data_IF_590769019279
#
_entry.id   IF_590769019279
#
_cell.length_a   1.000
_cell.length_b   1.000
_cell.length_c   1.000
_cell.angle_alpha   90.00
_cell.angle_beta   90.00
_cell.angle_gamma   90.00
#
_symmetry.space_group_name_H-M   'P 1'
#
loop_
_entity.id
_entity.type
_entity.pdbx_description
1 polymer ?
#
# COMPACT_ATOMS: atom_id res chain seq x y z
N UNK A 1 -23.64 0.43 2.15
CA UNK A 1 -24.08 0.02 0.75
C UNK A 1 -23.62 0.78 -0.48
N UNK A 2 -23.87 0.45 -1.47
CA UNK A 2 -23.19 1.40 -2.60
C UNK A 2 -24.18 2.47 -2.77
N UNK A 3 -24.04 2.97 -3.54
CA UNK A 3 -25.04 3.85 -4.21
C UNK A 3 -25.62 4.26 -5.89
N UNK A 4 -26.17 3.86 -6.08
CA UNK A 4 -27.07 3.43 -7.30
C UNK A 4 -27.34 4.73 -8.02
N UNK A 5 -27.33 5.01 -9.45
CA UNK A 5 -26.16 4.67 -10.04
C UNK A 5 -24.89 4.62 -9.84
N UNK A 6 -24.11 3.56 -10.28
CA UNK A 6 -22.91 3.76 -9.44
C UNK A 6 -21.85 4.47 -10.46
N UNK A 7 -21.01 5.33 -10.65
CA UNK A 7 -19.87 5.69 -11.52
C UNK A 7 -18.95 4.44 -11.30
N UNK A 8 -18.32 4.19 -13.10
CA UNK A 8 -17.54 3.26 -13.33
C UNK A 8 -16.74 4.29 -14.40
N UNK A 9 -16.06 4.24 -14.59
CA UNK A 9 -14.66 4.47 -15.45
C UNK A 9 -13.82 3.51 -15.58
N UNK A 10 -13.70 3.10 -16.74
CA UNK A 10 -12.32 2.10 -17.24
C UNK A 10 -11.87 2.84 -18.16
N UNK A 11 -10.22 2.35 -18.21
CA UNK A 11 -9.64 3.18 -19.26
C UNK A 11 -9.87 4.60 -19.63
N UNK A 12 -10.78 5.77 -19.09
CA UNK A 12 -11.19 6.90 -19.44
C UNK A 12 -12.68 6.65 -19.87
N UNK A 13 -13.14 5.65 -20.06
CA UNK A 13 -14.39 5.73 -20.93
C UNK A 13 -15.52 5.54 -19.53
N UNK A 14 -16.46 5.88 -19.49
CA UNK A 14 -17.44 6.56 -18.07
C UNK A 14 -18.73 5.86 -18.96
N UNK A 15 -19.20 4.58 -17.67
CA UNK A 15 -20.52 4.25 -17.47
C UNK A 15 -21.12 4.43 -16.42
N UNK A 16 -22.76 4.35 -16.28
CA UNK A 16 -22.99 4.32 -15.10
C UNK A 16 -24.01 2.91 -15.05
N UNK A 17 -23.43 2.27 -13.67
CA UNK A 17 -24.36 0.92 -13.48
C UNK A 17 -25.41 1.06 -12.51
N UNK A 18 -26.51 0.27 -12.81
CA UNK A 18 -27.41 0.02 -12.10
C UNK A 18 -27.09 -1.06 -10.85
N UNK A 19 -28.17 -1.29 -9.93
CA UNK A 19 -27.96 -2.27 -9.45
C UNK A 19 -27.94 -3.38 -9.74
N UNK A 20 -28.24 -3.82 -11.08
CA UNK A 20 -28.54 -5.20 -11.79
C UNK A 20 -27.18 -5.87 -13.01
N UNK A 21 -26.46 -4.52 -12.86
CA UNK A 21 -24.86 -4.83 -13.80
C UNK A 21 -24.07 -4.54 -12.80
N UNK A 22 -23.51 -3.70 -11.58
CA UNK A 22 -23.05 -4.13 -10.88
C UNK A 22 -22.54 -5.48 -10.17
N UNK A 23 -21.49 -5.97 -10.29
CA UNK A 23 -20.83 -7.18 -9.59
C UNK A 23 -20.21 -7.03 -8.63
N UNK A 24 -20.96 -7.59 -7.39
CA UNK A 24 -19.93 -7.50 -6.12
C UNK A 24 -18.61 -8.53 -6.14
N UNK A 25 -17.21 -7.65 -5.78
CA UNK A 25 -16.34 -8.25 -5.84
C UNK A 25 -15.57 -7.99 -4.34
N UNK A 26 -15.05 -9.26 -3.74
CA UNK A 26 -14.15 -8.76 -2.13
C UNK A 26 -12.99 -7.99 -2.29
N UNK A 27 -13.15 -6.85 -1.58
CA UNK A 27 -11.97 -5.68 -1.94
C UNK A 27 -10.92 -6.02 -1.02
N UNK A 28 -10.53 -6.56 -0.67
CA UNK A 28 -9.71 -7.72 0.23
C UNK A 28 -9.00 -8.55 -0.55
N UNK A 29 -9.58 -9.44 -1.38
CA UNK A 29 -9.31 -10.91 -2.13
C UNK A 29 -8.66 -12.08 -1.22
N UNK A 30 -9.79 -12.11 -0.12
CA UNK A 30 -9.49 -13.00 0.84
C UNK A 30 -8.20 -12.98 1.43
N UNK A 31 -7.47 -11.75 1.76
CA UNK A 31 -6.43 -11.45 2.47
C UNK A 31 -6.81 -10.96 3.71
N UNK A 32 -5.87 -11.44 4.94
CA UNK A 32 -6.02 -11.26 6.55
C UNK A 32 -5.39 -9.97 6.98
N UNK A 33 -4.58 -8.76 5.41
CA UNK A 33 -3.86 -7.57 6.29
C UNK A 33 -4.21 -6.97 4.74
N UNK A 34 -4.13 -5.56 5.16
CA UNK A 34 -4.12 -4.71 3.74
C UNK A 34 -2.91 -3.77 3.88
N UNK A 35 -2.52 -3.15 2.80
CA UNK A 35 -1.38 -2.00 2.55
C UNK A 35 -1.91 -0.73 3.04
N UNK A 36 -0.76 0.63 3.03
CA UNK A 36 -0.71 1.46 3.39
C UNK A 36 0.43 2.53 2.39
N UNK A 37 0.64 2.77 1.30
CA UNK A 37 1.35 3.65 0.80
C UNK A 37 1.55 4.98 1.04
N UNK A 38 2.52 5.19 1.94
CA UNK A 38 3.23 6.92 1.96
C UNK A 38 4.02 7.35 1.92
N UNK A 39 4.39 8.33 2.04
CA UNK A 39 5.44 9.33 0.97
C UNK A 39 6.26 9.56 1.86
N UNK A 40 5.82 9.87 3.33
CA UNK A 40 6.82 10.20 4.58
C UNK A 40 6.07 9.74 5.94
N UNK A 41 6.09 10.13 7.19
CA UNK A 41 6.33 9.47 8.54
C UNK A 41 4.96 10.20 9.11
N UNK A 42 4.78 11.52 8.83
CA UNK A 42 4.01 12.87 8.80
C UNK A 42 2.57 12.23 8.49
N UNK A 43 2.55 11.75 7.11
CA UNK A 43 0.95 10.98 6.63
C UNK A 43 0.54 9.90 7.11
N UNK A 44 1.53 9.06 7.92
CA UNK A 44 0.99 7.80 8.69
C UNK A 44 -0.37 8.16 9.49
N UNK A 45 0.15 9.36 10.20
CA UNK A 45 -1.38 10.03 10.73
C UNK A 45 -2.37 10.10 10.34
N UNK A 46 -2.95 9.73 8.97
CA UNK A 46 -3.71 10.27 8.08
C UNK A 46 -4.86 9.06 8.11
N UNK A 47 -4.70 7.63 8.71
CA UNK A 47 -5.54 6.88 9.20
C UNK A 47 -6.00 6.97 10.22
N UNK A 48 -5.72 7.71 11.20
CA UNK A 48 -6.03 8.02 12.32
C UNK A 48 -7.57 9.04 12.25
N UNK A 49 -7.26 9.78 11.50
CA UNK A 49 -8.50 10.87 11.59
C UNK A 49 -9.80 10.00 11.30
N UNK A 50 -10.88 10.86 11.96
CA UNK A 50 -11.85 11.04 12.02
C UNK A 50 -12.98 11.79 10.84
N UNK A 51 -12.33 12.61 10.74
CA UNK A 51 -13.05 13.57 9.68
C UNK A 51 -12.75 13.70 8.27
N UNK A 52 -12.72 12.16 7.93
CA UNK A 52 -12.18 11.78 6.63
C UNK A 52 -13.84 11.74 6.16
N UNK A 53 -14.12 12.02 4.57
CA UNK A 53 -15.40 12.11 4.30
C UNK A 53 -15.29 11.44 2.64
N UNK A 54 -13.73 10.89 2.52
CA UNK A 54 -13.07 10.08 1.53
C UNK A 54 -12.22 8.98 1.78
N UNK A 55 -12.47 8.21 1.39
CA UNK A 55 -11.43 6.88 1.16
C UNK A 55 -11.80 5.79 -0.10
N UNK A 56 -10.02 5.85 -0.49
CA UNK A 56 -9.94 5.12 -1.82
C UNK A 56 -9.44 3.76 -1.42
N UNK A 57 -10.26 2.27 -1.81
CA UNK A 57 -9.64 1.47 -2.02
C UNK A 57 -9.16 0.95 -3.25
N UNK A 58 -7.86 0.23 -3.39
CA UNK A 58 -7.30 -0.05 -4.55
C UNK A 58 -7.03 -1.61 -4.38
N UNK A 59 -7.13 -2.03 -5.48
CA UNK A 59 -6.43 -3.10 -6.28
C UNK A 59 -5.41 -3.00 -6.81
N UNK A 60 -4.10 -3.01 -6.98
CA UNK A 60 -2.98 -2.76 -7.56
C UNK A 60 -2.37 -4.10 -7.88
N UNK A 61 -2.81 -4.54 -9.26
CA UNK A 61 -1.77 -5.53 -10.01
C UNK A 61 -0.72 -5.27 -10.39
N UNK A 62 0.55 -5.47 -9.78
CA UNK A 62 1.65 -5.50 -10.01
C UNK A 62 1.98 -6.25 -11.34
N UNK A 63 1.82 -7.48 -11.73
CA UNK A 63 2.26 -8.19 -12.90
C UNK A 63 1.44 -7.26 -14.22
N UNK A 64 0.38 -6.97 -13.82
CA UNK A 64 -0.78 -6.67 -15.36
C UNK A 64 -0.59 -5.14 -15.15
N UNK A 65 0.07 -4.50 -14.05
CA UNK A 65 0.34 -2.88 -14.62
C UNK A 65 -0.97 -1.60 -14.67
N UNK A 66 -1.90 -2.60 -13.49
CA UNK A 66 -2.73 -1.75 -13.60
C UNK A 66 -3.55 -1.65 -12.09
N UNK A 67 -4.35 -0.63 -12.05
CA UNK A 67 -5.28 -0.41 -10.63
C UNK A 67 -6.88 -0.53 -10.58
N UNK A 68 -7.46 -1.22 -9.69
CA UNK A 68 -9.13 -0.79 -9.80
C UNK A 68 -9.30 -0.31 -8.22
N UNK A 69 -9.92 1.29 -8.71
CA UNK A 69 -9.52 1.91 -7.35
C UNK A 69 -11.60 2.34 -6.93
N UNK A 70 -11.57 1.58 -5.74
CA UNK A 70 -13.26 1.89 -5.71
C UNK A 70 -13.23 2.59 -4.43
N UNK A 71 -13.78 3.74 -4.70
CA UNK A 71 -14.26 5.35 -3.67
C UNK A 71 -15.14 4.97 -3.21
N UNK A 72 -15.33 5.24 -2.03
CA UNK A 72 -15.87 5.52 -0.79
C UNK A 72 -16.17 7.14 -0.11
N UNK A 73 -17.35 7.39 -0.25
CA UNK A 73 -17.82 8.79 1.01
C UNK A 73 -18.27 8.80 2.06
N UNK A 74 -18.37 9.58 2.40
CA UNK A 74 -19.25 9.76 3.55
C UNK A 74 -20.56 10.64 3.20
N UNK A 75 -21.82 10.04 3.15
CA UNK A 75 -22.96 10.81 2.53
C UNK A 75 -23.91 11.13 3.64
N UNK A 76 -24.25 11.72 4.00
CA UNK A 76 -25.16 11.41 4.96
C UNK A 76 -25.09 11.03 6.65
N UNK A 77 -23.75 11.03 7.10
CA UNK A 77 -22.80 10.08 8.03
C UNK A 77 -23.00 8.62 7.51
N UNK A 78 -22.98 7.99 6.68
CA UNK A 78 -22.81 6.74 6.09
C UNK A 78 -21.78 6.71 4.91
N UNK A 79 -20.62 5.49 5.06
CA UNK A 79 -19.60 5.55 4.29
C UNK A 79 -20.54 4.70 2.70
N UNK A 80 -20.73 5.01 1.80
CA UNK A 80 -21.16 4.46 0.41
C UNK A 80 -20.18 4.46 -0.84
N UNK A 81 -19.82 3.08 -1.18
CA UNK A 81 -19.15 3.53 -2.28
C UNK A 81 -20.40 3.64 -3.51
N UNK A 82 -19.21 5.20 -4.67
CA UNK A 82 -19.58 6.37 -5.27
C UNK A 82 -19.02 6.19 -6.39
N UNK A 83 -18.11 5.30 -6.98
CA UNK A 83 -17.27 5.41 -8.02
C UNK A 83 -16.54 3.55 -7.76
N UNK A 84 -16.23 3.62 -8.91
CA UNK A 84 -15.24 2.18 -9.44
C UNK A 84 -14.57 3.23 -10.63
N UNK A 85 -13.09 2.50 -10.99
CA UNK A 85 -12.52 3.24 -11.90
C UNK A 85 -11.10 1.85 -12.09
N UNK A 86 -10.48 1.79 -13.28
CA UNK A 86 -9.91 1.36 -13.63
C UNK A 86 -9.07 1.97 -14.35
N UNK A 87 -7.38 1.85 -13.87
CA UNK A 87 -6.91 2.30 -15.28
C UNK A 87 -4.79 1.80 -15.27
N UNK A 88 -4.26 1.64 -16.44
CA UNK A 88 -3.41 1.49 -16.21
C UNK A 88 -2.05 2.54 -15.37
N UNK A 89 -0.83 1.88 -14.95
CA UNK A 89 -0.15 2.52 -14.81
C UNK A 89 0.90 3.63 -15.55
N UNK A 90 1.02 4.38 -15.02
CA UNK A 90 1.97 5.70 -16.05
C UNK A 90 3.05 6.26 -15.07
N UNK A 91 3.71 7.01 -16.15
CA UNK A 91 5.04 7.04 -15.03
C UNK A 91 4.73 8.89 -14.77
N UNK A 92 3.31 9.15 -14.69
CA UNK A 92 2.91 10.55 -14.25
C UNK A 92 2.69 10.60 -12.71
N UNK A 93 2.28 9.17 -12.62
CA UNK A 93 2.51 8.85 -10.96
C UNK A 93 3.36 8.06 -10.44
N UNK A 94 3.68 8.89 -9.08
CA UNK A 94 5.22 8.68 -8.59
C UNK A 94 4.82 7.35 -7.45
N UNK A 95 3.44 6.74 -7.30
CA UNK A 95 3.26 5.57 -6.76
C UNK A 95 3.31 4.27 -8.14
N UNK A 96 3.24 4.57 -9.32
CA UNK A 96 3.08 3.90 -10.21
C UNK A 96 4.96 3.84 -10.37
N UNK A 97 5.27 4.55 -10.22
CA UNK A 97 6.93 4.34 -10.87
C UNK A 97 7.61 3.53 -9.51
N UNK A 98 7.08 3.81 -7.85
CA UNK A 98 7.47 2.78 -7.16
C UNK A 98 7.17 1.82 -7.49
N UNK A 99 6.12 1.41 -7.78
CA UNK A 99 5.15 0.18 -8.18
C UNK A 99 6.17 -0.93 -9.26
N UNK A 100 6.90 -0.19 -10.61
CA UNK A 100 7.95 -1.02 -11.23
C UNK A 100 9.02 -1.36 -10.69
N UNK A 101 9.20 -0.43 -9.65
CA UNK A 101 10.74 -0.63 -8.89
C UNK A 101 10.11 -2.07 -7.93
N UNK A 102 9.11 -2.16 -6.84
CA UNK A 102 8.43 -2.91 -5.57
C UNK A 102 8.46 -4.13 -6.92
N UNK A 103 7.54 -4.41 -7.44
CA UNK A 103 7.83 -5.24 -8.38
C UNK A 103 8.68 -6.45 -8.52
N UNK A 104 10.11 -5.80 -8.58
CA UNK A 104 10.89 -6.70 -9.17
C UNK A 104 11.72 -6.71 -8.06
N UNK A 105 11.50 -5.97 -6.81
CA UNK A 105 11.89 -6.39 -5.60
C UNK A 105 11.58 -7.49 -4.99
N UNK A 106 10.28 -7.81 -5.27
CA UNK A 106 9.24 -9.04 -4.51
C UNK A 106 9.67 -10.29 -5.58
N UNK A 107 10.03 -9.76 -6.58
CA UNK A 107 10.23 -11.35 -7.79
C UNK A 107 11.41 -11.53 -8.11
N UNK A 108 12.46 -10.71 -7.76
CA UNK A 108 13.61 -11.41 -7.72
C UNK A 108 14.60 -11.12 -6.43
N UNK A 109 14.95 -12.25 -6.07
CA UNK A 109 15.80 -12.47 -4.71
C UNK A 109 17.22 -11.82 -4.82
N UNK A 110 17.83 -11.86 -5.82
CA UNK A 110 19.24 -11.28 -6.17
C UNK A 110 19.12 -9.58 -6.44
N UNK A 111 18.09 -9.26 -6.80
CA UNK A 111 17.51 -7.53 -6.93
C UNK A 111 17.33 -7.07 -5.51
N UNK A 112 16.51 -7.69 -5.00
CA UNK A 112 16.03 -7.64 -3.80
C UNK A 112 17.50 -7.53 -2.75
N UNK A 113 18.03 -8.05 -2.67
CA UNK A 113 19.41 -8.40 -1.64
C UNK A 113 20.32 -7.29 -1.94
N UNK A 114 19.96 -6.72 -3.47
CA UNK A 114 21.06 -5.74 -3.72
C UNK A 114 19.90 -4.11 -3.35
N UNK A 115 19.05 -4.14 -3.31
CA UNK A 115 17.97 -3.16 -2.78
C UNK A 115 17.47 -3.06 -1.62
N UNK A 116 18.57 -3.74 -0.37
CA UNK A 116 18.26 -3.77 0.81
C UNK A 116 19.76 -3.04 1.13
N UNK A 117 19.62 -1.95 2.14
CA UNK A 117 20.74 -1.21 2.95
C UNK A 117 21.15 -2.55 3.65
N UNK A 118 22.87 -2.49 3.21
CA UNK A 118 23.99 -3.12 4.73
C UNK A 118 24.91 -1.94 5.66
N UNK A 119 24.16 -2.07 6.87
CA UNK A 119 23.15 -2.76 7.02
C UNK A 119 22.29 -1.79 7.04
N UNK A 120 20.99 -2.94 7.17
CA UNK A 120 19.40 -2.49 7.28
C UNK A 120 19.36 -1.74 8.56
N UNK A 121 18.62 -0.93 8.84
CA UNK A 121 18.17 -0.25 10.38
C UNK A 121 16.75 -1.06 10.25
N UNK A 122 16.84 -2.03 11.63
CA UNK A 122 15.90 -2.73 12.09
C UNK A 122 14.65 -2.29 13.38
N UNK A 123 13.97 -2.33 13.76
CA UNK A 123 12.82 -1.97 14.58
C UNK A 123 12.05 -2.88 15.11
N UNK A 124 12.11 -3.43 16.12
CA UNK A 124 11.23 -4.56 16.56
C UNK A 124 10.47 -4.54 17.96
N UNK A 125 9.34 -4.61 18.52
CA UNK A 125 8.92 -4.82 20.00
C UNK A 125 10.02 -5.45 20.75
N UNK A 126 10.21 -4.51 21.99
CA UNK A 126 11.05 -5.46 23.10
C UNK A 126 10.30 -6.59 23.48
N UNK A 127 10.62 -7.65 23.73
CA UNK A 127 10.83 -8.92 24.20
C UNK A 127 9.97 -8.85 25.28
N UNK A 128 10.84 -7.95 26.03
CA UNK A 128 10.54 -7.93 27.99
C UNK A 128 9.72 -6.26 28.10
N UNK A 129 9.48 -5.68 27.27
CA UNK A 129 8.01 -4.80 27.46
C UNK A 129 7.25 -4.23 26.35
N UNK A 130 6.26 -4.80 26.10
CA UNK A 130 5.57 -4.79 24.91
C UNK A 130 5.50 -2.96 24.89
N UNK A 131 5.34 -2.68 25.56
CA UNK A 131 5.51 -0.90 24.89
C UNK A 131 6.38 -0.08 24.20
N UNK A 132 7.74 -0.93 24.81
CA UNK A 132 8.71 -0.20 23.95
C UNK A 132 9.56 -0.90 22.39
N UNK A 133 9.92 -0.53 22.11
CA UNK A 133 11.22 -0.69 21.39
C UNK A 133 12.56 -1.32 20.92
N UNK A 134 13.65 -2.21 20.11
CA UNK A 134 14.56 -1.86 20.15
C UNK A 134 15.03 -1.87 18.78
N UNK A 135 16.04 -1.01 19.05
CA UNK A 135 16.93 -0.71 17.75
C UNK A 135 18.07 -1.24 17.42
N UNK A 136 18.12 -1.91 15.98
CA UNK A 136 19.38 -2.92 16.01
C UNK A 136 19.15 -2.59 14.72
N UNK A 137 20.39 -3.55 13.63
CA UNK A 137 20.75 -3.56 12.60
C UNK A 137 20.92 -4.86 12.10
N UNK A 138 20.19 -5.38 10.71
CA UNK A 138 20.21 -6.85 10.39
C UNK A 138 21.71 -6.62 8.67
N UNK A 139 22.35 -7.22 9.00
CA UNK A 139 23.42 -7.55 7.62
C UNK A 139 22.48 -8.67 6.53
N UNK A 140 22.93 -8.52 5.38
CA UNK A 140 22.35 -8.77 4.12
C UNK A 140 22.09 -10.51 4.36
N UNK A 141 22.84 -11.06 4.94
CA UNK A 141 22.84 -12.34 5.13
C UNK A 141 21.73 -12.77 6.47
N UNK A 142 21.11 -11.69 6.98
CA UNK A 142 20.39 -12.09 7.83
C UNK A 142 18.95 -11.62 7.60
N UNK A 143 18.56 -10.57 6.52
CA UNK A 143 17.80 -10.28 5.76
C UNK A 143 16.90 -11.34 5.25
N UNK A 144 17.35 -12.38 4.91
CA UNK A 144 16.21 -13.29 4.10
C UNK A 144 15.58 -14.19 5.39
N UNK A 145 15.95 -13.88 6.48
CA UNK A 145 15.79 -14.94 7.91
C UNK A 145 14.62 -14.03 8.35
N UNK A 146 14.53 -12.86 8.44
CA UNK A 146 13.49 -11.99 9.20
C UNK A 146 12.70 -11.26 8.17
N UNK A 147 12.71 -10.90 7.05
CA UNK A 147 12.24 -10.22 6.08
C UNK A 147 10.80 -10.73 6.46
N UNK A 148 9.40 -9.91 6.01
CA UNK A 148 8.07 -10.21 6.19
C UNK A 148 7.75 -10.85 4.88
N UNK A 149 6.49 -11.69 5.17
CA UNK A 149 5.74 -11.79 3.88
C UNK A 149 5.66 -10.71 3.00
N UNK A 150 6.34 -10.66 1.95
CA UNK A 150 5.90 -9.20 1.03
C UNK A 150 4.96 -9.14 0.33
N UNK A 151 3.58 -8.11 0.16
CA UNK A 151 2.65 -8.35 -0.87
C UNK A 151 3.10 -8.51 -2.04
N UNK A 152 2.46 -9.34 -2.42
CA UNK A 152 2.91 -9.88 -4.40
C UNK A 152 1.75 -9.93 -5.05
N UNK A 153 1.86 -10.48 -6.25
CA UNK A 153 0.63 -10.51 -6.98
C UNK A 153 -0.34 -9.08 -7.38
N UNK A 154 -1.33 -9.35 -6.71
CA UNK A 154 -2.58 -8.26 -6.16
C UNK A 154 -2.25 -7.74 -5.07
N UNK A 155 -1.96 -6.36 -4.51
CA UNK A 155 -1.95 -5.40 -3.36
C UNK A 155 -3.03 -4.87 -3.32
N UNK A 156 -4.03 -5.07 -2.18
CA UNK A 156 -4.89 -3.86 -1.66
C UNK A 156 -4.31 -2.92 -0.67
N UNK A 157 -4.39 -1.73 -1.42
CA UNK A 157 -3.79 -0.45 -0.70
C UNK A 157 -4.78 0.61 -0.76
N UNK A 158 -5.13 1.21 0.65
CA UNK A 158 -6.08 1.98 0.94
C UNK A 158 -5.35 3.40 1.12
N UNK A 159 -6.33 4.47 0.05
CA UNK A 159 -6.06 5.54 0.10
C UNK A 159 -6.49 6.44 0.94
N UNK A 160 -6.52 6.90 2.27
CA UNK A 160 -6.74 8.04 3.25
C UNK A 160 -6.63 9.93 3.11
N UNK A 161 -6.28 9.86 1.52
CA UNK A 161 -6.18 11.27 0.88
C UNK A 161 -4.36 11.60 1.16
N UNK A 162 -3.43 10.51 1.39
CA UNK A 162 -1.97 10.81 0.97
C UNK A 162 -1.73 11.28 -0.25
N UNK A 163 -0.67 12.70 -0.49
CA UNK A 163 -0.27 12.51 -1.54
C UNK A 163 1.14 11.80 -1.68
N UNK A 164 1.83 11.99 -3.12
CA UNK A 164 3.20 11.44 -3.20
C UNK A 164 3.71 12.70 -4.05
N UNK A 165 4.22 13.87 -3.04
CA UNK A 165 4.67 14.79 -3.84
C UNK A 165 6.27 14.67 -3.80
N UNK A 166 7.16 13.92 -2.61
CA UNK A 166 8.27 13.63 -2.28
C UNK A 166 9.06 12.26 -3.36
N UNK A 167 9.46 12.52 -4.57
CA UNK A 167 10.33 11.32 -5.46
C UNK A 167 10.69 10.57 -4.73
N UNK A 168 11.70 10.83 -3.84
CA UNK A 168 12.60 10.28 -3.24
C UNK A 168 12.09 8.90 -2.09
N UNK A 169 11.17 9.27 -1.69
CA UNK A 169 10.70 8.20 -0.10
C UNK A 169 9.19 7.31 -0.42
N UNK A 170 9.02 6.38 -0.07
CA UNK A 170 7.79 6.02 -0.05
C UNK A 170 8.06 4.61 1.56
N UNK A 171 7.23 4.73 1.87
CA UNK A 171 7.24 3.72 3.01
C UNK A 171 5.67 3.12 3.02
N UNK A 172 5.56 1.73 3.05
CA UNK A 172 5.01 0.61 2.56
C UNK A 172 4.72 0.78 4.40
N UNK A 173 2.88 0.32 4.70
CA UNK A 173 3.19 -0.38 5.82
C UNK A 173 1.94 -1.28 5.23
N UNK A 174 2.26 -2.49 6.29
CA UNK A 174 1.48 -3.87 5.70
C UNK A 174 0.87 -3.72 7.26
N UNK A 175 -0.70 -3.80 7.40
CA UNK A 175 -1.79 -3.57 8.93
C UNK A 175 -2.06 -5.24 8.36
N UNK A 176 -2.46 -6.23 9.39
CA UNK A 176 -3.63 -7.06 9.16
C UNK A 176 -4.92 -6.54 10.08
N UNK A 177 -5.79 -7.53 9.37
CA UNK A 177 -7.14 -7.29 9.65
C UNK A 177 -7.33 -8.03 11.12
N UNK A 178 -7.32 -7.27 12.00
CA UNK A 178 -7.93 -8.05 13.40
C UNK A 178 -6.43 -9.10 14.09
N UNK A 179 -5.71 -8.63 13.46
CA UNK A 179 -4.60 -9.61 14.01
C UNK A 179 -2.99 -8.90 14.69
N UNK A 180 -3.30 -7.62 14.78
CA UNK A 180 -1.93 -6.71 15.01
C UNK A 180 -0.93 -6.98 14.40
N UNK A 181 -0.87 -7.63 13.25
CA UNK A 181 -0.01 -7.65 12.46
C UNK A 181 0.73 -5.88 11.92
N UNK A 182 1.67 -5.58 12.10
CA UNK A 182 2.12 -4.61 11.69
C UNK A 182 3.45 -4.45 11.05
N UNK A 183 3.50 -4.71 9.77
CA UNK A 183 5.05 -4.20 9.06
C UNK A 183 5.09 -3.16 8.02
N UNK A 184 6.18 -2.31 8.65
CA UNK A 184 6.67 -0.51 8.13
C UNK A 184 8.25 -1.09 7.92
N UNK A 185 7.92 -0.96 5.81
CA UNK A 185 8.73 -0.60 5.35
C UNK A 185 9.03 0.25 4.34
N UNK A 186 10.19 1.17 4.93
CA UNK A 186 10.77 2.71 4.23
C UNK A 186 11.56 2.47 3.16
N UNK A 187 11.32 2.86 2.02
CA UNK A 187 12.21 3.04 0.84
C UNK A 187 12.62 3.93 0.58
N UNK A 188 13.78 4.36 0.47
CA UNK A 188 14.45 6.03 -0.13
C UNK A 188 15.16 5.28 -1.42
N UNK A 189 15.37 6.63 -2.56
CA UNK A 189 15.59 6.52 -3.34
C UNK A 189 16.72 7.50 -3.40
N UNK A 190 17.86 7.32 -4.09
CA UNK A 190 19.43 8.19 -4.06
C UNK A 190 19.94 7.44 -5.54
N UNK A 191 20.43 8.64 -6.52
CA UNK A 191 21.06 8.27 -7.57
C UNK A 191 20.16 7.40 -8.36
N UNK A 192 18.92 7.83 -8.62
CA UNK A 192 17.65 6.74 -9.26
C UNK A 192 17.89 5.53 -8.54
N UNK A 193 18.50 5.00 -7.41
CA UNK A 193 18.44 3.75 -7.14
C UNK A 193 17.46 3.86 -6.09
N UNK A 194 16.26 2.89 -5.77
CA UNK A 194 15.45 2.58 -4.56
C UNK A 194 16.23 1.83 -3.83
N UNK A 195 16.45 1.89 -2.40
CA UNK A 195 16.84 0.84 -1.38
C UNK A 195 16.14 0.51 -0.35
N UNK A 196 15.54 -0.51 0.57
CA UNK A 196 14.95 -0.46 1.74
C UNK A 196 15.92 -0.27 2.44
N UNK A 197 15.79 0.91 3.44
CA UNK A 197 16.68 1.86 4.52
C UNK A 197 16.18 1.18 5.60
N UNK A 198 14.93 0.91 6.16
CA UNK A 198 14.25 0.81 7.79
C UNK A 198 13.49 -0.27 7.01
N UNK A 199 13.23 -1.68 8.34
CA UNK A 199 12.11 -2.41 8.51
C UNK A 199 11.36 -2.08 9.89
N UNK A 200 10.62 -2.30 10.43
CA UNK A 200 9.62 -2.14 11.59
C UNK A 200 9.01 -3.15 11.49
N UNK A 201 8.98 -3.85 12.84
CA UNK A 201 7.70 -5.04 13.17
C UNK A 201 6.96 -5.27 14.72
#
# INVERSE_FOLDING_TARGET
>A
MSKFPLLSVVRGDTVWLTEEQWKYESLFMDQDYYTVFYNDEEQMDLEKRTDLDKVDVEQIHLEKRWVKTCRFQRLKGEWRLTQESIRDFTAAEPLDKFMDFYRRFVSDAAFQQRSVSNPLRYVTTDPDDDFNTIEGTLDHEQWDAFKPQLPDGVITNIRYGQTYDNPDGMILVKAGISNGLMDILDFRQKDGEWKLVSYEN
#
